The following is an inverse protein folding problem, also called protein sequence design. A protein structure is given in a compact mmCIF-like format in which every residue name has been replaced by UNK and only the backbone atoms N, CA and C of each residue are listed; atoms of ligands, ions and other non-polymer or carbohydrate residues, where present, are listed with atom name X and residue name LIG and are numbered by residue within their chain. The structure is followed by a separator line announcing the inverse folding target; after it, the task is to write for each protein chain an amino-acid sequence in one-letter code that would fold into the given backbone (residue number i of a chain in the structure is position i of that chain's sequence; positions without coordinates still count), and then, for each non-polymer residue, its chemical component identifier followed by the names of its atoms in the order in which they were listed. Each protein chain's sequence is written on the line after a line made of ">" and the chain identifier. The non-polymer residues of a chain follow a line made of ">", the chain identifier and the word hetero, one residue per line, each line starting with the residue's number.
data_IF_593929824934
#
_entry.id   IF_593929824934
#
_cell.length_a   1.000
_cell.length_b   1.000
_cell.length_c   1.000
_cell.angle_alpha   90.00
_cell.angle_beta   90.00
_cell.angle_gamma   90.00
#
_symmetry.space_group_name_H-M   'P 1'
#
loop_
_entity.id
_entity.type
_entity.pdbx_description
1 polymer ?
#
# COMPACT_ATOMS: atom_id res chain seq x y z
N UNK A 1 2.48 -23.33 1.86
CA UNK A 1 2.44 -22.13 3.03
C UNK A 1 3.52 -21.06 2.48
N UNK A 2 4.63 -21.53 2.04
CA UNK A 2 5.66 -20.92 1.69
C UNK A 2 5.80 -19.39 0.99
N UNK A 3 4.84 -19.32 0.35
CA UNK A 3 3.83 -17.88 -0.99
C UNK A 3 3.34 -17.18 0.40
N UNK A 4 2.51 -17.46 1.11
CA UNK A 4 2.07 -16.88 2.24
C UNK A 4 3.08 -15.90 3.09
N UNK A 5 4.00 -16.66 3.70
CA UNK A 5 5.32 -15.78 4.11
C UNK A 5 6.01 -14.42 3.38
N UNK A 6 5.97 -15.32 1.92
CA UNK A 6 6.97 -14.37 1.07
C UNK A 6 5.44 -12.89 0.81
N UNK A 7 4.34 -13.05 0.85
CA UNK A 7 3.44 -12.44 0.94
C UNK A 7 3.47 -11.31 2.01
N UNK A 8 3.43 -12.31 3.17
CA UNK A 8 3.01 -11.39 4.82
C UNK A 8 4.80 -10.63 4.51
N UNK A 9 5.70 -10.83 4.05
CA UNK A 9 7.61 -9.78 4.19
C UNK A 9 6.95 -9.11 3.13
N UNK A 10 6.00 -8.94 2.34
CA UNK A 10 6.18 -8.10 0.89
C UNK A 10 5.96 -6.94 1.53
N UNK A 11 4.18 -7.21 2.68
CA UNK A 11 3.65 -6.26 3.13
C UNK A 11 4.48 -5.81 4.26
N UNK A 12 5.27 -6.36 5.07
CA UNK A 12 6.09 -5.78 5.84
C UNK A 12 6.96 -4.68 5.34
N UNK A 13 7.69 -5.55 5.04
CA UNK A 13 8.71 -4.65 3.91
C UNK A 13 8.18 -3.19 3.21
N UNK A 14 7.17 -3.32 3.18
CA UNK A 14 6.18 -1.97 2.40
C UNK A 14 5.62 -0.86 3.34
N UNK A 15 5.66 -1.77 4.31
CA UNK A 15 4.96 -0.97 5.78
C UNK A 15 6.70 -0.13 6.24
N UNK A 16 7.56 -0.95 6.71
CA UNK A 16 8.62 -0.84 6.91
C UNK A 16 9.18 0.80 6.25
N UNK A 17 9.27 0.34 4.67
CA UNK A 17 9.56 1.63 3.83
C UNK A 17 8.84 2.67 4.32
N UNK A 18 7.50 2.57 4.60
CA UNK A 18 6.14 3.82 4.70
C UNK A 18 7.30 4.58 5.64
N UNK A 19 6.97 3.97 7.25
CA UNK A 19 7.42 4.47 8.34
C UNK A 19 8.69 5.27 8.05
N UNK A 20 9.80 4.74 6.86
CA UNK A 20 11.04 5.30 7.34
C UNK A 20 10.84 6.35 6.62
N UNK A 21 10.02 6.40 5.21
CA UNK A 21 9.67 7.95 4.39
C UNK A 21 9.01 8.96 4.99
N UNK A 22 7.37 8.30 6.00
CA UNK A 22 7.24 9.50 6.81
C UNK A 22 7.79 10.02 8.02
N UNK A 23 8.91 9.44 8.48
CA UNK A 23 9.93 9.75 9.77
C UNK A 23 10.63 10.77 9.07
N UNK A 24 11.48 10.21 7.72
CA UNK A 24 12.43 11.25 6.94
C UNK A 24 11.38 12.53 6.68
N UNK A 25 10.37 12.27 6.39
CA UNK A 25 9.41 13.39 5.56
C UNK A 25 9.29 14.36 7.02
N UNK A 26 9.10 13.84 7.89
CA UNK A 26 8.65 14.68 9.46
C UNK A 26 9.63 15.13 10.17
N UNK A 27 10.82 14.90 10.04
CA UNK A 27 12.05 15.67 10.34
C UNK A 27 12.33 16.30 9.81
N UNK A 28 12.62 16.44 8.42
CA UNK A 28 12.52 17.27 6.81
C UNK A 28 11.66 18.76 7.23
N UNK A 29 10.53 18.69 7.10
CA UNK A 29 9.16 19.41 7.24
C UNK A 29 9.33 20.31 8.74
N UNK A 30 9.62 19.84 10.42
CA UNK A 30 10.07 19.86 10.98
C UNK A 30 11.32 20.73 11.10
N UNK A 31 12.27 20.63 10.39
CA UNK A 31 13.18 21.55 10.07
C UNK A 31 12.99 22.94 9.30
N UNK A 32 11.87 22.83 8.28
CA UNK A 32 11.71 24.16 7.91
C UNK A 32 10.63 24.91 8.51
N UNK A 33 10.13 24.24 9.78
CA UNK A 33 9.08 24.93 10.33
C UNK A 33 7.76 24.39 10.43
N UNK A 34 7.78 23.77 9.21
CA UNK A 34 6.33 23.18 8.80
C UNK A 34 5.70 22.14 9.96
N UNK A 35 4.32 22.70 10.44
CA UNK A 35 3.69 21.92 11.42
C UNK A 35 3.34 20.40 10.74
N UNK A 36 4.35 19.76 11.54
CA UNK A 36 3.76 17.92 10.91
C UNK A 36 2.88 16.91 11.97
N UNK A 37 1.97 15.98 12.14
CA UNK A 37 1.65 15.28 12.72
C UNK A 37 2.72 14.43 13.55
N UNK A 38 2.83 13.94 14.43
CA UNK A 38 3.63 13.20 14.99
C UNK A 38 3.53 11.62 14.48
N UNK A 39 4.81 11.00 13.81
CA UNK A 39 4.62 9.98 13.37
C UNK A 39 4.96 8.88 14.63
N UNK A 40 3.72 7.97 14.80
CA UNK A 40 3.39 7.24 16.08
C UNK A 40 3.57 5.86 15.38
N UNK A 41 3.46 4.82 16.61
CA UNK A 41 3.25 3.17 16.12
C UNK A 41 1.68 3.10 14.89
N UNK A 42 0.81 4.16 15.11
CA UNK A 42 -0.28 3.50 14.36
C UNK A 42 -0.28 4.36 12.91
N UNK A 43 0.90 4.94 12.50
CA UNK A 43 1.70 4.99 11.46
C UNK A 43 1.45 3.95 10.64
N UNK A 44 2.08 2.46 11.12
CA UNK A 44 2.42 1.48 10.59
C UNK A 44 0.84 0.81 10.04
N UNK A 45 -0.06 1.10 10.84
CA UNK A 45 -1.46 0.60 10.22
C UNK A 45 -2.26 1.14 9.63
N UNK A 46 -1.98 2.96 9.06
CA UNK A 46 -2.05 3.76 8.26
C UNK A 46 -2.58 3.43 6.91
N UNK A 47 -3.67 3.15 6.50
CA UNK A 47 -3.99 3.06 4.88
C UNK A 47 -3.44 3.89 4.30
N UNK A 48 -3.11 3.88 3.00
CA UNK A 48 -2.24 4.99 2.39
C UNK A 48 -1.12 5.23 2.95
N UNK A 49 -0.29 6.32 1.73
CA UNK A 49 1.47 6.53 1.97
C UNK A 49 2.11 5.37 0.69
N UNK A 50 3.14 5.98 0.54
CA UNK A 50 4.26 4.90 0.08
C UNK A 50 5.25 4.20 0.74
N UNK A 51 5.35 2.70 0.19
CA UNK A 51 4.48 2.24 -1.20
C UNK A 51 3.17 1.64 -0.53
N UNK A 52 2.59 1.35 -1.31
CA UNK A 52 1.10 0.72 -1.46
C UNK A 52 1.61 -1.16 -0.67
N UNK A 53 1.37 -1.13 0.20
CA UNK A 53 1.35 -2.51 0.65
C UNK A 53 0.42 -2.99 0.36
N UNK A 54 -0.88 -2.94 0.03
CA UNK A 54 -1.55 -4.21 -1.14
C UNK A 54 -0.93 -4.33 -2.06
N UNK A 55 -0.66 -3.60 -2.91
CA UNK A 55 0.42 -3.58 -4.27
C UNK A 55 1.48 -4.84 -3.91
N UNK A 56 2.16 -4.46 -3.31
CA UNK A 56 3.06 -4.79 -2.79
C UNK A 56 3.06 -6.40 -2.20
N UNK A 57 2.02 -6.80 -1.75
CA UNK A 57 1.52 -8.12 -1.39
C UNK A 57 0.62 -8.49 -2.23
N UNK A 58 0.26 -8.48 -3.01
CA UNK A 58 -0.42 -8.87 -4.40
C UNK A 58 0.43 -9.23 -5.54
N UNK A 59 1.33 -8.51 -5.56
CA UNK A 59 2.84 -8.40 -6.77
C UNK A 59 3.60 -9.66 -6.44
N UNK A 60 3.65 -9.64 -4.74
CA UNK A 60 4.60 -11.03 -4.30
C UNK A 60 3.77 -12.16 -4.87
N UNK A 61 2.76 -12.57 -4.53
CA UNK A 61 1.86 -13.70 -4.63
C UNK A 61 2.09 -13.47 -6.44
N UNK A 62 1.52 -12.85 -7.00
CA UNK A 62 1.84 -13.20 -8.28
C UNK A 62 3.65 -13.35 -9.33
N UNK A 63 4.08 -13.19 -8.77
CA UNK A 63 5.23 -12.78 -9.18
C UNK A 63 6.09 -14.49 -8.80
N UNK A 64 5.81 -14.80 -7.34
CA UNK A 64 5.89 -15.98 -6.93
C UNK A 64 5.26 -17.36 -7.33
N UNK A 65 4.14 -16.88 -8.03
CA UNK A 65 3.72 -18.05 -8.75
C UNK A 65 3.93 -17.86 -9.69
N UNK A 66 4.07 -16.83 -10.84
CA UNK A 66 4.38 -17.01 -11.83
C UNK A 66 6.12 -17.80 -12.58
N UNK A 67 6.66 -17.60 -10.82
CA UNK A 67 8.65 -18.12 -10.92
C UNK A 67 8.49 -19.47 -10.51
N UNK A 68 7.33 -20.17 -9.82
CA UNK A 68 7.28 -21.34 -9.20
C UNK A 68 6.52 -22.14 -10.57
N UNK A 69 5.57 -21.63 -10.65
CA UNK A 69 4.49 -22.46 -11.63
C UNK A 69 4.59 -22.61 -12.98
N UNK A 70 4.85 -21.09 -13.58
CA UNK A 70 5.33 -21.14 -14.89
C UNK A 70 4.45 -19.37 -14.86
N UNK A 71 4.77 -18.68 -16.29
CA UNK A 71 4.37 -17.50 -16.62
C UNK A 71 2.98 -17.92 -17.29
N UNK A 72 2.99 -18.79 -17.86
CA UNK A 72 1.61 -19.45 -18.94
C UNK A 72 0.98 -19.95 -18.62
N UNK A 73 0.76 -20.16 -17.00
CA UNK A 73 -0.27 -20.93 -16.35
C UNK A 73 -1.81 -19.84 -15.92
N UNK A 74 -2.87 -21.01 -16.31
CA UNK A 74 -4.02 -20.38 -15.44
C UNK A 74 -3.87 -19.80 -13.89
N UNK A 75 -3.43 -20.26 -13.01
CA UNK A 75 -3.16 -19.57 -12.04
C UNK A 75 -2.41 -18.35 -11.97
N UNK A 76 -1.37 -18.36 -12.90
CA UNK A 76 -0.72 -16.70 -12.98
C UNK A 76 -1.65 -16.01 -13.60
N UNK A 77 -2.40 -16.32 -14.36
CA UNK A 77 -3.37 -15.36 -15.19
C UNK A 77 -4.38 -14.94 -13.92
N UNK A 78 -4.87 -15.61 -13.31
CA UNK A 78 -5.94 -15.22 -12.14
C UNK A 78 -5.42 -14.63 -11.05
N UNK A 79 -4.06 -14.85 -10.21
CA UNK A 79 -3.07 -13.74 -9.98
C UNK A 79 -2.53 -12.78 -10.84
N UNK A 80 -2.25 -12.66 -11.54
CA UNK A 80 -2.64 -10.91 -12.60
C UNK A 80 -3.74 -10.36 -12.53
N UNK A 81 -4.86 -10.95 -12.70
CA UNK A 81 -6.32 -10.37 -12.72
C UNK A 81 -6.70 -10.09 -11.71
N UNK A 82 -6.09 -10.92 -10.47
CA UNK A 82 -6.74 -10.69 -8.92
C UNK A 82 -5.42 -8.70 -8.57
N UNK A 83 -4.23 -9.08 -9.00
CA UNK A 83 -3.57 -7.99 -8.46
C UNK A 83 -4.07 -6.46 -9.22
N UNK A 84 -4.74 -7.04 -10.80
CA UNK A 84 -5.30 -6.13 -11.60
C UNK A 84 -6.17 -5.40 -10.76
N UNK A 85 -7.26 -6.28 -10.43
CA UNK A 85 -8.39 -5.62 -9.38
C UNK A 85 -8.13 -4.62 -8.37
N UNK A 86 -7.54 -5.26 -7.43
CA UNK A 86 -6.76 -4.62 -6.61
C UNK A 86 -6.24 -3.31 -6.43
N UNK A 87 -5.26 -2.99 -7.53
CA UNK A 87 -4.44 -2.02 -8.42
C UNK A 87 -5.57 -0.97 -8.60
N UNK A 88 -6.51 -1.74 -9.40
CA UNK A 88 -7.56 -0.23 -9.67
C UNK A 88 -8.69 -0.03 -8.35
N UNK A 89 -8.92 -0.71 -7.94
CA UNK A 89 -9.66 -0.70 -6.95
C UNK A 89 -9.02 0.56 -5.89
N UNK A 90 -7.75 0.32 -5.87
CA UNK A 90 -6.76 1.25 -4.66
C UNK A 90 -6.74 3.10 -5.11
N UNK A 91 -6.70 2.93 -6.84
CA UNK A 91 -6.87 3.73 -7.71
C UNK A 91 -8.11 4.38 -7.81
N UNK A 92 -9.50 3.94 -8.50
CA UNK A 92 -10.17 4.30 -8.97
C UNK A 92 -11.38 4.45 -8.10
N UNK A 93 -11.46 3.48 -6.96
CA UNK A 93 -12.63 3.82 -6.19
C UNK A 93 -12.12 4.15 -4.99
N UNK A 94 -10.96 3.76 -4.14
CA UNK A 94 -10.96 4.14 -2.80
C UNK A 94 -10.38 5.67 -2.62
N UNK A 95 -9.86 6.07 -3.86
CA UNK A 95 -9.06 7.21 -4.12
C UNK A 95 -10.00 8.97 -4.03
N UNK A 96 -11.11 8.48 -5.15
CA UNK A 96 -12.22 9.13 -5.26
C UNK A 96 -12.87 9.58 -4.14
N UNK A 97 -13.51 8.07 -3.44
CA UNK A 97 -14.23 7.89 -2.03
C UNK A 97 -13.44 8.83 -0.97
N UNK A 98 -12.24 8.77 -1.05
CA UNK A 98 -11.36 9.77 -0.08
C UNK A 98 -11.36 11.12 -0.16
N UNK A 99 -11.49 12.03 -1.21
CA UNK A 99 -11.77 12.83 -1.49
C UNK A 99 -12.92 13.14 -1.21
N UNK A 100 -13.49 12.25 -1.78
CA UNK A 100 -15.01 12.84 -1.62
C UNK A 100 -15.64 12.90 -0.16
N UNK A 101 -14.81 12.23 1.30
CA UNK A 101 -15.08 12.40 2.50
C UNK A 101 -14.07 13.57 2.97
N UNK A 102 -13.71 13.39 2.36
CA UNK A 102 -12.97 14.84 2.96
C UNK A 102 -13.50 16.40 2.18
N UNK A 103 -14.14 16.30 1.52
CA UNK A 103 -14.82 17.22 0.81
C UNK A 103 -16.43 17.66 1.72
N UNK A 104 -17.05 16.26 1.94
CA UNK A 104 -17.70 16.13 2.72
C UNK A 104 -17.83 16.89 4.22
N UNK A 105 -16.49 16.17 4.85
CA UNK A 105 -16.06 16.46 6.60
C UNK A 105 -15.91 17.93 6.61
N UNK A 106 -15.21 18.55 5.24
CA UNK A 106 -15.12 20.08 5.62
C UNK A 106 -16.71 20.76 5.55
N UNK A 107 -17.47 20.80 4.68
CA UNK A 107 -18.94 21.05 4.44
C UNK A 107 -19.75 20.89 5.48
N UNK A 108 -19.45 19.72 6.21
CA UNK A 108 -19.94 19.60 7.50
C UNK A 108 -19.68 20.62 8.95
N UNK A 109 -18.16 20.57 8.94
CA UNK A 109 -18.06 21.22 9.96
C UNK A 109 -18.52 23.19 9.53
N UNK A 110 -18.42 23.45 8.26
CA UNK A 110 -18.91 24.88 7.96
C UNK A 110 -20.71 24.90 8.04
N UNK A 111 -21.44 23.86 8.14
CA UNK A 111 -22.67 24.07 8.37
C UNK A 111 -22.78 23.81 9.69
N UNK A 112 -22.74 22.54 10.13
CA UNK A 112 -23.04 21.90 11.24
C UNK A 112 -22.32 22.39 12.69
N UNK A 113 -21.09 23.10 12.46
CA UNK A 113 -20.27 23.64 13.41
C UNK A 113 -19.43 22.26 13.96
N UNK A 114 -18.85 22.37 15.13
CA UNK A 114 -17.90 21.54 15.53
C UNK A 114 -18.61 20.10 16.95
N UNK A 115 -19.65 20.16 16.49
CA UNK A 115 -20.59 19.11 17.21
C UNK A 115 -21.32 18.02 16.34
N UNK A 116 -20.30 17.90 15.46
CA UNK A 116 -20.81 16.75 14.54
C UNK A 116 -19.51 15.65 14.03
N UNK A 117 -19.55 14.55 14.45
CA UNK A 117 -18.68 13.39 13.79
C UNK A 117 -17.69 13.21 12.36
N UNK A 118 -16.64 13.21 12.49
CA UNK A 118 -16.07 13.41 11.09
C UNK A 118 -16.35 11.90 10.47
N UNK A 119 -17.24 11.74 9.48
CA UNK A 119 -17.15 10.97 8.42
C UNK A 119 -15.83 10.06 7.89
N UNK A 120 -15.36 8.73 9.21
CA UNK A 120 -14.06 8.10 8.50
C UNK A 120 -13.67 8.00 7.35
N UNK A 121 -12.72 8.48 7.20
CA UNK A 121 -11.67 8.66 5.71
C UNK A 121 -11.64 7.02 5.57
N UNK A 122 -12.17 6.58 4.32
CA UNK A 122 -11.25 5.30 3.15
C UNK A 122 -10.40 5.90 2.59
N UNK A 123 -8.53 5.13 2.99
CA UNK A 123 -7.56 6.07 2.10
C UNK A 123 -7.21 5.38 0.88
N UNK A 124 -7.14 5.96 0.13
CA UNK A 124 -6.80 5.52 -1.58
C UNK A 124 -5.42 5.50 -1.59
N UNK A 125 -4.63 4.97 -2.80
CA UNK A 125 -3.88 5.27 -3.44
C UNK A 125 -3.38 6.33 -4.50
N UNK A 126 -2.35 7.17 -4.61
CA UNK A 126 -1.87 7.44 -5.88
C UNK A 126 -1.25 6.42 -6.55
N UNK A 127 -0.79 6.90 -8.21
CA UNK A 127 -0.37 6.32 -8.92
C UNK A 127 0.91 5.68 -8.90
N UNK A 128 2.15 6.68 -8.14
CA UNK A 128 3.14 6.65 -7.53
C UNK A 128 3.30 5.30 -6.48
N UNK A 129 2.70 5.66 -5.46
CA UNK A 129 2.66 4.46 -4.51
C UNK A 129 2.11 3.19 -4.80
N UNK A 130 1.21 3.10 -5.74
CA UNK A 130 0.90 1.63 -6.89
C UNK A 130 2.39 1.46 -7.68
N UNK A 131 2.97 2.07 -7.75
CA UNK A 131 4.24 1.81 -8.83
C UNK A 131 5.41 1.25 -7.41
N UNK A 132 5.50 2.17 -6.71
CA UNK A 132 6.63 1.81 -5.57
C UNK A 132 6.00 0.25 -4.79
N UNK A 133 4.85 0.33 -5.03
CA UNK A 133 4.36 -1.11 -4.06
C UNK A 133 4.49 -2.16 -4.88
N UNK A 134 4.53 -1.78 -6.41
CA UNK A 134 4.86 -3.02 -7.19
C UNK A 134 6.31 -3.24 -7.56
N UNK A 135 7.25 -2.42 -7.27
CA UNK A 135 8.73 -2.40 -7.23
C UNK A 135 9.04 -3.17 -6.56
N UNK A 136 8.21 -2.92 -4.93
CA UNK A 136 8.34 -3.62 -3.53
C UNK A 136 7.74 -5.38 -3.64
N UNK A 137 7.13 -5.53 -4.76
CA UNK A 137 6.72 -6.78 -4.23
C UNK A 137 6.74 -7.65 -5.46
N UNK A 138 7.85 -7.29 -6.94
CA UNK A 138 8.72 -7.51 -7.84
C UNK A 138 10.25 -7.70 -7.04
N UNK A 139 10.46 -6.89 -6.32
CA UNK A 139 11.93 -7.20 -5.48
C UNK A 139 11.70 -8.14 -4.73
N UNK A 140 10.73 -8.40 -4.15
CA UNK A 140 10.60 -9.47 -3.03
C UNK A 140 10.16 -10.90 -2.97
N UNK A 141 9.56 -11.08 -4.54
CA UNK A 141 9.56 -11.94 -4.90
C UNK A 141 10.77 -13.17 -5.76
N UNK A 142 11.34 -11.80 -6.14
CA UNK A 142 12.47 -12.41 -7.05
C UNK A 142 13.51 -12.57 -5.68
N UNK A 143 13.97 -11.92 -4.76
CA UNK A 143 14.84 -12.15 -3.46
C UNK A 143 14.42 -13.75 -2.67
N UNK A 144 13.17 -13.83 -2.88
CA UNK A 144 12.66 -15.56 -2.14
C UNK A 144 12.55 -16.14 -3.24
N UNK A 145 12.59 -16.31 -4.25
CA UNK A 145 12.77 -17.52 -5.09
C UNK A 145 14.07 -17.88 -6.09
N UNK A 146 15.07 -16.48 -6.31
CA UNK A 146 16.05 -16.76 -6.58
C UNK A 146 17.52 -16.76 -5.90
N UNK A 147 17.06 -15.83 -4.47
CA UNK A 147 18.13 -15.97 -3.49
C UNK A 147 18.49 -16.92 -2.43
N UNK A 148 16.77 -16.93 -2.26
CA UNK A 148 16.57 -17.99 -1.27
C UNK A 148 16.48 -19.74 -1.51
N UNK A 149 16.31 -19.89 -2.91
CA UNK A 149 15.94 -20.64 -3.08
C UNK A 149 14.42 -21.54 -2.51
N UNK A 150 13.79 -21.14 -2.35
CA UNK A 150 12.10 -21.19 -1.67
C UNK A 150 11.74 -22.21 -1.65
N UNK A 151 11.21 -22.45 -3.18
CA UNK A 151 11.12 -23.47 -3.77
C UNK A 151 11.93 -24.74 -4.38
N UNK A 152 13.08 -24.57 -4.08
CA UNK A 152 14.13 -26.06 -4.25
C UNK A 152 13.91 -26.71 -3.04
#
# INVERSE_FOLDING_TARGET
>A
MKIFFVCLNAWFIAQLIKVIINTVTYYYNKKRGISCGRVTIGTLFKLGGMPSSHTATVIALCGCVGLHSGFDTDLFAACGIFSFIVMFDAFKVRLPISRLTDAFNRLQGKVCGDGVEDVKKVEGHTIPEIIGGFIVGVCVSLFWVKCVGIFN
#
